data_IF_964059481600
#
_entry.id   IF_964059481600
#
_cell.length_a   1.000
_cell.length_b   1.000
_cell.length_c   1.000
_cell.angle_alpha   90.00
_cell.angle_beta   90.00
_cell.angle_gamma   90.00
#
_symmetry.space_group_name_H-M   'P 1'
#
loop_
_entity.id
_entity.type
_entity.pdbx_description
1 polymer ?
#
# COMPACT_ATOMS: atom_id res chain seq x y z
N UNK A 1 40.45 -29.10 -6.54
CA UNK A 1 39.73 -28.29 -6.88
C UNK A 1 39.14 -26.81 -5.97
N UNK A 2 39.22 -25.94 -5.69
CA UNK A 2 38.77 -25.44 -4.50
C UNK A 2 37.45 -24.44 -5.38
N UNK A 3 36.44 -24.67 -4.54
CA UNK A 3 34.76 -23.77 -5.19
C UNK A 3 34.35 -22.99 -4.14
N UNK A 4 33.80 -21.40 -4.77
CA UNK A 4 33.32 -20.88 -4.12
C UNK A 4 31.54 -20.45 -4.28
N UNK A 5 31.01 -20.68 -2.86
CA UNK A 5 29.13 -20.47 -3.72
C UNK A 5 28.58 -18.95 -3.08
N UNK A 6 28.44 -18.54 -3.84
CA UNK A 6 27.69 -16.56 -3.75
C UNK A 6 26.18 -16.86 -3.57
N UNK A 7 25.40 -15.79 -2.70
CA UNK A 7 24.50 -15.36 -2.62
C UNK A 7 23.73 -14.45 -3.48
N UNK A 8 22.51 -14.03 -3.48
CA UNK A 8 22.58 -12.61 -4.20
C UNK A 8 22.20 -11.80 -3.38
N UNK A 9 20.70 -11.75 -2.58
CA UNK A 9 20.04 -11.27 -1.43
C UNK A 9 20.84 -11.42 -0.30
N UNK A 10 21.23 -10.01 0.27
CA UNK A 10 22.19 -10.29 1.54
C UNK A 10 23.68 -10.40 1.59
N UNK A 11 24.36 -10.56 0.38
CA UNK A 11 25.71 -10.80 -0.36
C UNK A 11 25.87 -9.98 -0.96
N UNK A 12 25.43 -9.64 -2.36
CA UNK A 12 25.60 -8.95 -3.17
C UNK A 12 24.82 -7.50 -2.89
N UNK A 13 23.32 -7.86 -2.95
CA UNK A 13 22.00 -6.86 -2.63
C UNK A 13 21.31 -6.71 -1.62
N UNK A 14 20.75 -5.94 -1.08
CA UNK A 14 19.48 -5.48 -0.13
C UNK A 14 18.26 -6.03 -0.65
N UNK A 15 17.36 -6.06 0.04
CA UNK A 15 15.90 -6.61 -0.13
C UNK A 15 15.20 -4.90 -0.09
N UNK A 16 15.89 -4.26 0.37
CA UNK A 16 15.36 -2.82 0.59
C UNK A 16 14.51 -2.28 -0.58
N UNK A 17 14.56 -2.30 -2.15
CA UNK A 17 14.13 -1.93 -3.37
C UNK A 17 12.55 -2.60 -3.43
N UNK A 18 12.55 -4.08 -2.29
CA UNK A 18 11.41 -4.97 -2.02
C UNK A 18 10.21 -3.65 -1.22
N UNK A 19 11.16 -3.41 -0.45
CA UNK A 19 10.18 -3.13 0.53
C UNK A 19 9.80 -1.16 0.09
N UNK A 20 10.44 -0.48 -0.69
CA UNK A 20 10.32 0.51 -1.30
C UNK A 20 9.20 0.47 -2.24
N UNK A 21 9.27 -0.61 -3.37
CA UNK A 21 8.32 -0.79 -4.10
C UNK A 21 6.84 -1.64 -3.21
N UNK A 22 7.27 -1.80 -2.25
CA UNK A 22 5.81 -2.34 -1.57
C UNK A 22 4.75 -1.25 -1.01
N UNK A 23 5.88 0.00 -0.55
CA UNK A 23 5.28 1.04 0.11
C UNK A 23 4.74 1.89 -1.24
N UNK A 24 4.97 1.98 -2.42
CA UNK A 24 5.21 2.70 -3.66
C UNK A 24 3.53 2.16 -4.34
N UNK A 25 3.22 0.67 -3.78
CA UNK A 25 2.12 -0.02 -4.30
C UNK A 25 0.83 0.50 -3.59
N UNK A 26 1.51 0.30 -2.53
CA UNK A 26 0.01 0.79 -1.70
C UNK A 26 -0.20 2.43 -1.47
N UNK A 27 0.57 3.27 -1.86
CA UNK A 27 0.45 4.77 -1.77
C UNK A 27 -0.10 4.93 -3.05
N UNK A 28 0.00 4.18 -4.07
CA UNK A 28 -0.80 4.21 -5.68
C UNK A 28 -2.06 3.82 -5.40
N UNK A 29 -2.43 2.72 -5.40
CA UNK A 29 -3.46 2.45 -4.87
C UNK A 29 -4.27 3.48 -4.14
N UNK A 30 -3.88 3.88 -3.40
CA UNK A 30 -4.73 5.11 -2.17
C UNK A 30 -4.53 6.26 -2.86
N UNK A 31 -3.91 7.01 -3.88
CA UNK A 31 -3.83 8.32 -4.11
C UNK A 31 -3.92 8.26 -5.62
N UNK A 32 -3.96 7.39 -6.32
CA UNK A 32 -3.77 7.46 -8.13
C UNK A 32 -5.57 7.46 -8.25
N UNK A 33 -5.59 8.82 -9.06
CA UNK A 33 -7.39 7.95 -10.05
C UNK A 33 -7.57 6.98 -10.81
N UNK A 34 -6.54 6.42 -10.73
CA UNK A 34 -6.87 4.94 -11.53
C UNK A 34 -7.47 3.78 -10.63
N UNK A 35 -7.08 4.19 -8.98
CA UNK A 35 -7.91 3.72 -8.29
C UNK A 35 -8.57 4.65 -7.01
N UNK A 36 -8.28 4.52 -5.91
CA UNK A 36 -8.77 5.44 -4.92
C UNK A 36 -8.84 7.03 -5.14
N UNK A 37 -7.91 7.40 -5.65
CA UNK A 37 -7.84 8.97 -5.65
C UNK A 37 -8.24 9.62 -4.71
N UNK A 38 -7.63 9.23 -3.74
CA UNK A 38 -8.23 9.51 -2.39
C UNK A 38 -7.93 11.74 -2.20
N UNK A 39 -6.36 11.83 -2.82
CA UNK A 39 -5.68 13.06 -2.31
C UNK A 39 -4.52 12.93 -3.62
N UNK A 40 -4.27 14.45 -3.81
CA UNK A 40 -3.47 14.55 -5.10
C UNK A 40 -1.91 13.70 -4.30
N UNK A 41 -0.78 13.65 -5.53
CA UNK A 41 0.00 12.93 -5.27
C UNK A 41 0.97 13.28 -6.44
N UNK A 42 2.22 13.23 -5.68
CA UNK A 42 3.44 13.60 -6.44
C UNK A 42 3.39 12.27 -8.07
N UNK A 43 4.14 13.31 -9.25
CA UNK A 43 4.14 12.63 -10.78
C UNK A 43 4.82 11.18 -10.53
N UNK A 44 4.73 10.20 -10.55
CA UNK A 44 4.93 8.84 -10.87
C UNK A 44 6.41 8.78 -11.79
N UNK A 45 6.49 9.74 -12.72
CA UNK A 45 7.38 9.61 -13.62
C UNK A 45 8.66 10.77 -13.14
N UNK A 46 8.38 11.35 -11.91
CA UNK A 46 9.50 12.16 -11.41
C UNK A 46 9.63 11.61 -9.72
N UNK A 47 9.65 10.82 -9.53
CA UNK A 47 10.04 10.04 -8.30
C UNK A 47 11.35 10.44 -8.17
N UNK A 48 12.03 10.80 -6.92
CA UNK A 48 13.33 10.34 -6.71
C UNK A 48 13.21 9.64 -5.54
N UNK A 49 14.68 9.23 -4.91
CA UNK A 49 15.56 8.12 -3.93
C UNK A 49 14.36 9.01 -2.36
N UNK A 50 13.96 10.15 -2.43
CA UNK A 50 13.89 10.97 -1.31
C UNK A 50 12.54 10.74 -0.98
N UNK A 51 11.83 10.88 -2.11
CA UNK A 51 10.37 10.93 -1.92
C UNK A 51 9.64 8.98 -1.79
N UNK A 52 10.62 8.15 -2.74
CA UNK A 52 10.19 7.22 -2.78
C UNK A 52 10.34 6.59 -0.52
N UNK A 53 11.55 6.93 -0.31
CA UNK A 53 11.58 6.99 1.35
C UNK A 53 11.13 7.39 2.29
N UNK A 54 10.20 8.98 1.84
CA UNK A 54 9.43 9.50 2.50
C UNK A 54 8.06 8.99 2.74
N UNK A 55 7.75 8.17 1.38
CA UNK A 55 6.15 7.62 0.93
C UNK A 55 6.85 5.97 1.99
N UNK A 56 7.54 5.44 1.91
CA UNK A 56 7.86 4.16 2.65
C UNK A 56 7.98 4.37 4.28
N UNK A 57 8.44 5.63 4.99
CA UNK A 57 8.12 5.74 6.02
C UNK A 57 6.99 6.25 6.36
N UNK A 58 6.01 7.40 5.75
CA UNK A 58 4.44 6.80 6.22
C UNK A 58 3.46 5.84 6.21
N UNK A 59 3.79 5.20 4.81
CA UNK A 59 3.00 3.89 4.77
C UNK A 59 3.47 2.69 5.56
N UNK A 60 4.75 2.69 6.05
CA UNK A 60 4.98 1.67 7.50
C UNK A 60 5.90 2.24 8.74
N UNK A 61 5.12 3.37 8.83
CA UNK A 61 5.86 3.77 10.20
C UNK A 61 7.10 3.60 10.50
N UNK A 62 7.90 4.36 9.64
CA UNK A 62 9.46 4.19 9.62
C UNK A 62 9.62 2.47 10.01
N UNK A 63 9.30 2.11 9.03
CA UNK A 63 9.31 -0.11 9.05
C UNK A 63 8.86 -0.92 10.46
N UNK A 64 8.10 0.05 11.69
CA UNK A 64 7.33 -0.47 12.49
C UNK A 64 6.25 -1.64 11.73
N UNK A 65 5.22 -1.26 10.83
CA UNK A 65 4.39 -2.30 10.28
C UNK A 65 5.29 -3.24 9.30
N UNK A 66 6.34 -2.56 8.68
CA UNK A 66 7.48 -3.69 7.77
C UNK A 66 7.56 -5.06 8.93
N UNK A 67 8.15 -4.58 10.11
CA UNK A 67 8.94 -5.41 10.84
C UNK A 67 7.89 -6.18 11.39
N UNK A 68 6.65 -5.75 12.19
CA UNK A 68 5.69 -6.44 12.89
C UNK A 68 5.04 -7.49 11.87
N UNK A 69 4.65 -7.41 10.65
CA UNK A 69 4.35 -8.24 9.89
C UNK A 69 5.65 -9.37 9.83
N UNK A 70 6.41 -9.21 9.68
CA UNK A 70 7.41 -10.27 9.64
C UNK A 70 7.70 -10.92 10.86
N UNK A 71 7.92 -10.14 12.18
CA UNK A 71 7.47 -10.97 13.44
C UNK A 71 6.39 -12.47 13.24
N UNK A 72 5.59 -11.96 12.87
CA UNK A 72 3.97 -12.70 12.57
C UNK A 72 4.34 -13.68 11.39
N UNK A 73 5.66 -13.75 10.47
CA UNK A 73 5.56 -14.94 9.40
C UNK A 73 5.59 -14.30 8.24
N UNK A 74 4.69 -13.14 8.08
CA UNK A 74 4.39 -12.71 6.69
C UNK A 74 6.09 -11.92 6.52
N UNK A 75 6.61 -13.18 5.48
CA UNK A 75 7.37 -12.40 4.67
C UNK A 75 7.42 -12.05 2.94
N UNK A 76 6.14 -12.73 2.59
CA UNK A 76 5.83 -11.87 0.96
C UNK A 76 5.69 -10.83 1.28
N UNK A 77 6.30 -9.95 0.09
CA UNK A 77 5.93 -8.62 -0.01
C UNK A 77 4.81 -7.71 -0.51
N UNK A 78 4.52 -9.10 -1.56
CA UNK A 78 3.08 -9.14 -1.70
C UNK A 78 1.97 -9.15 -1.12
N UNK A 79 1.95 -10.15 0.37
CA UNK A 79 1.02 -10.09 1.35
C UNK A 79 1.05 -9.07 2.57
N UNK A 80 2.68 -8.49 2.53
CA UNK A 80 2.12 -7.36 2.90
C UNK A 80 1.75 -6.02 2.52
N UNK A 81 1.91 -5.62 1.29
CA UNK A 81 1.32 -4.50 0.62
C UNK A 81 -0.12 -4.95 1.01
N UNK A 82 -0.74 -6.25 0.42
CA UNK A 82 -2.05 -6.63 0.43
C UNK A 82 -3.03 -6.50 1.62
N UNK A 83 -2.15 -6.73 2.66
CA UNK A 83 -2.62 -6.25 4.13
C UNK A 83 -3.14 -4.48 4.43
N UNK A 84 -1.62 -4.07 4.56
CA UNK A 84 -1.61 -2.97 4.06
C UNK A 84 -2.82 -1.94 4.24
N UNK A 85 -2.84 -2.21 2.55
CA UNK A 85 -3.86 -1.94 1.60
C UNK A 85 -5.01 -1.83 2.26
N UNK A 86 -5.57 -3.32 2.38
CA UNK A 86 -6.80 -3.80 2.71
C UNK A 86 -7.32 -3.12 4.34
N UNK A 87 -6.29 -2.93 5.22
CA UNK A 87 -6.58 -2.23 6.57
C UNK A 87 -7.05 -0.45 6.46
N UNK A 88 -6.26 0.42 5.43
CA UNK A 88 -6.88 1.08 4.92
C UNK A 88 -8.12 1.15 4.43
N UNK A 89 -8.13 0.45 3.57
CA UNK A 89 -9.34 0.34 2.40
C UNK A 89 -11.32 -0.32 3.28
N UNK A 90 -10.32 -0.93 4.31
CA UNK A 90 -11.77 -1.41 5.12
C UNK A 90 -11.93 -0.28 6.26
N UNK A 91 -10.80 1.07 6.68
CA UNK A 91 -11.35 1.62 7.30
C UNK A 91 -12.10 3.02 6.56
N UNK A 92 -11.32 2.93 5.00
CA UNK A 92 -12.57 4.07 4.31
C UNK A 92 -13.85 3.61 3.90
N UNK A 93 -13.99 2.44 3.45
CA UNK A 93 -15.52 1.71 3.91
C UNK A 93 -16.40 2.28 4.78
N UNK A 94 -15.64 2.05 6.15
CA UNK A 94 -16.48 2.57 7.12
C UNK A 94 -17.41 3.92 7.26
N UNK A 95 -16.63 4.92 6.49
CA UNK A 95 -17.54 5.61 6.45
C UNK A 95 -18.15 5.96 5.28
N UNK A 96 -18.42 5.16 4.64
CA UNK A 96 -19.62 4.93 3.45
C UNK A 96 -20.92 4.33 4.45
N UNK A 97 -22.13 4.63 3.59
CA UNK A 97 -23.42 4.01 3.78
C UNK A 97 -23.77 2.64 3.61
N UNK A 98 -24.15 1.59 4.44
CA UNK A 98 -24.25 0.58 3.84
C UNK A 98 -24.60 -0.11 2.79
N UNK A 99 -25.72 0.93 1.73
CA UNK A 99 -26.18 0.36 0.23
C UNK A 99 -24.80 0.88 -0.25
N UNK A 100 -23.94 1.64 -0.15
CA UNK A 100 -22.40 1.86 -0.95
C UNK A 100 -21.46 0.67 -0.81
N UNK A 101 -21.16 0.37 0.76
CA UNK A 101 -20.42 -0.86 0.32
C UNK A 101 -20.83 -1.79 0.01
N UNK A 102 -22.24 -2.54 -0.01
CA UNK A 102 -22.41 -3.68 -0.84
C UNK A 102 -22.12 -3.30 -1.97
N UNK A 103 -22.12 -2.12 -3.20
CA UNK A 103 -21.93 -1.62 -4.21
C UNK A 103 -20.46 -1.90 -4.36
N UNK A 104 -19.53 -2.05 -3.42
CA UNK A 104 -18.43 -1.45 -3.37
C UNK A 104 -18.18 -3.13 -3.80
N UNK A 105 -18.41 -4.55 -2.13
CA UNK A 105 -18.44 -5.84 -2.11
C UNK A 105 -18.68 -6.78 -3.45
N UNK A 106 -20.13 -6.29 -3.54
CA UNK A 106 -21.02 -7.35 -4.39
C UNK A 106 -21.41 -7.44 -5.79
N UNK A 107 -21.33 -5.84 -6.63
CA UNK A 107 -21.32 -5.54 -7.62
C UNK A 107 -20.17 -6.34 -8.90
N UNK A 108 -20.66 -7.21 -9.79
CA UNK A 108 -20.49 -7.45 -10.59
C UNK A 108 -18.74 -7.24 -11.23
N UNK A 109 -18.65 -5.56 -11.18
CA UNK A 109 -17.37 -5.25 -11.83
C UNK A 109 -16.29 -5.59 -11.39
N UNK A 110 -15.28 -5.26 -12.32
CA UNK A 110 -14.02 -5.43 -11.45
C UNK A 110 -13.65 -4.32 -10.24
N UNK A 111 -12.61 -4.68 -8.98
CA UNK A 111 -12.44 -4.51 -8.08
C UNK A 111 -11.73 -2.75 -8.05
N UNK A 112 -10.96 -2.60 -9.42
CA UNK A 112 -9.97 -1.74 -9.78
C UNK A 112 -11.45 -1.00 -10.44
N UNK A 113 -12.31 -1.38 -11.21
CA UNK A 113 -13.24 0.06 -11.54
C UNK A 113 -14.25 0.66 -10.39
N UNK A 114 -14.36 -0.90 -9.39
CA UNK A 114 -15.12 -0.59 -7.98
C UNK A 114 -14.37 0.53 -6.71
N UNK A 115 -12.97 0.19 -7.54
CA UNK A 115 -12.39 1.50 -6.42
C UNK A 115 -12.36 3.44 -6.32
N UNK A 116 -12.42 3.04 -8.25
CA UNK A 116 -12.36 4.89 -8.66
C UNK A 116 -14.43 5.19 -8.14
N UNK A 117 -15.33 4.81 -7.68
CA UNK A 117 -16.48 5.27 -7.30
C UNK A 117 -16.80 5.55 -6.29
N UNK A 118 -15.27 5.19 -5.06
CA UNK A 118 -15.53 5.22 -3.74
C UNK A 118 -15.21 6.70 -3.25
N UNK A 119 -14.06 7.08 -3.24
CA UNK A 119 -13.96 9.00 -3.60
C UNK A 119 -14.70 9.96 -3.59
N UNK A 120 -15.60 9.69 -4.43
CA UNK A 120 -16.94 10.42 -5.05
C UNK A 120 -18.08 10.39 -3.88
N UNK A 121 -18.04 9.38 -2.80
CA UNK A 121 -19.26 9.69 -2.13
C UNK A 121 -18.31 9.85 -0.42
N UNK A 122 -17.25 10.36 -0.53
CA UNK A 122 -17.09 10.86 0.65
C UNK A 122 -16.99 12.33 1.11
N UNK A 123 -18.07 12.14 2.30
CA UNK A 123 -18.67 13.19 2.81
C UNK A 123 -17.61 14.41 2.89
N UNK A 124 -16.68 14.10 3.58
CA UNK A 124 -15.43 14.80 3.70
C UNK A 124 -14.08 14.30 3.48
N UNK A 125 -12.59 15.15 3.33
CA UNK A 125 -11.61 14.51 3.02
C UNK A 125 -11.09 13.81 4.01
N UNK A 126 -11.14 12.61 3.48
CA UNK A 126 -10.73 11.52 4.29
C UNK A 126 -9.01 11.60 4.95
N UNK A 127 -8.98 11.69 6.18
CA UNK A 127 -7.92 11.52 6.49
C UNK A 127 -7.05 10.05 6.93
N UNK A 128 -6.00 10.21 5.74
CA UNK A 128 -5.32 8.96 6.12
C UNK A 128 -4.54 8.63 7.66
N UNK A 129 -5.04 7.45 8.41
CA UNK A 129 -4.49 6.96 9.81
C UNK A 129 -3.48 6.01 9.21
N UNK A 130 -1.97 6.70 9.06
CA UNK A 130 -0.96 5.64 8.66
C UNK A 130 -0.68 4.90 9.74
N UNK A 131 -1.30 4.86 11.10
CA UNK A 131 -0.93 4.08 12.11
C UNK A 131 -1.88 3.33 12.44
N UNK A 132 -3.20 3.25 11.78
CA UNK A 132 -4.15 1.95 11.76
C UNK A 132 -3.69 0.97 11.33
N UNK A 133 -2.70 0.37 10.49
CA UNK A 133 -2.29 -1.17 10.85
C UNK A 133 -1.14 -1.60 11.56
N UNK A 134 -0.88 -0.89 12.71
CA UNK A 134 -0.15 -0.79 13.58
C UNK A 134 -0.32 -1.99 14.97
#
# INVERSE_FOLDING_TARGET
MKKILFDVDGVFLSEERCFDVSALTVYELLMDKCYLGLHSHIDWETLTDNDIQDIRNRIFQKDKILNKLKSLGLNSNWDMLFIVFSIHLIDILKTLSHDEIEAFMYQDEPAELKLQNISTNLDDCFNLNEQLPF
#
